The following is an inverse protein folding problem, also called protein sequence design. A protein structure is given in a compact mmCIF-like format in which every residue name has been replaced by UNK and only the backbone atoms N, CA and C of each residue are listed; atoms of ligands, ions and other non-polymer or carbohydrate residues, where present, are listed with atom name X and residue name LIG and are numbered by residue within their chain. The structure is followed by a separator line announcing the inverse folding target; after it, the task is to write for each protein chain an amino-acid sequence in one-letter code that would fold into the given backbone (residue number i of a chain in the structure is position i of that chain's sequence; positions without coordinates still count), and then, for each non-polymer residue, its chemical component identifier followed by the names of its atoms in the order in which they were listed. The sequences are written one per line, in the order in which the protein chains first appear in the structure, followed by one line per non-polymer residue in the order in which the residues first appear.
data_IF_566409391669
#
_entry.id   IF_566409391669
#
_cell.length_a   1.000
_cell.length_b   1.000
_cell.length_c   1.000
_cell.angle_alpha   90.00
_cell.angle_beta   90.00
_cell.angle_gamma   90.00
#
_symmetry.space_group_name_H-M   'P 1'
#
loop_
_entity.id
_entity.type
_entity.pdbx_description
1 polymer ?
#
# COMPACT_ATOMS: atom_id res chain seq x y z
N UNK A 1 -5.66 10.22 -12.10
CA UNK A 1 -6.09 12.04 -12.20
C UNK A 1 -7.48 11.91 -11.20
N UNK A 2 -8.53 11.15 -10.37
CA UNK A 2 -9.31 11.18 -10.12
C UNK A 2 -9.60 10.97 -8.72
N UNK A 3 -8.65 10.50 -8.02
CA UNK A 3 -8.43 10.32 -6.75
C UNK A 3 -7.20 11.48 -6.20
N UNK A 4 -6.00 11.73 -6.90
CA UNK A 4 -5.07 12.68 -6.29
C UNK A 4 -4.97 13.65 -8.03
N UNK A 5 -5.85 14.34 -7.98
CA UNK A 5 -5.71 15.26 -9.26
C UNK A 5 -5.46 14.96 -10.41
N UNK A 6 -5.26 15.65 -11.34
CA UNK A 6 -4.61 15.64 -12.56
C UNK A 6 -3.05 15.20 -12.52
N UNK A 7 -2.41 15.73 -11.58
CA UNK A 7 -0.89 16.09 -11.78
C UNK A 7 -0.34 14.78 -10.83
N UNK A 8 -1.54 14.07 -9.85
CA UNK A 8 -1.57 12.73 -9.19
C UNK A 8 -0.45 13.77 -7.50
N UNK A 9 -0.83 15.27 -7.46
CA UNK A 9 -0.28 15.61 -6.66
C UNK A 9 -1.28 16.62 -5.82
N UNK A 10 -2.18 16.87 -5.94
CA UNK A 10 -3.61 17.20 -5.46
C UNK A 10 -3.48 18.74 -5.90
N UNK A 11 -2.53 19.21 -6.62
CA UNK A 11 -1.96 20.48 -7.07
C UNK A 11 -0.99 21.32 -6.06
N UNK A 12 -0.46 20.64 -5.37
CA UNK A 12 0.48 20.86 -4.57
C UNK A 12 1.86 21.23 -5.58
N UNK A 13 2.41 22.13 -5.23
CA UNK A 13 3.75 22.83 -5.98
C UNK A 13 4.83 22.22 -5.27
N UNK A 14 6.07 21.18 -6.06
CA UNK A 14 7.16 21.00 -5.83
C UNK A 14 8.10 21.71 -6.07
N UNK A 15 9.13 21.62 -5.71
CA UNK A 15 10.64 21.89 -6.17
C UNK A 15 11.02 21.49 -7.33
N UNK A 16 11.47 22.18 -8.49
CA UNK A 16 12.61 21.45 -9.57
C UNK A 16 13.26 20.37 -8.86
N UNK A 17 13.30 18.95 -9.08
CA UNK A 17 13.69 17.96 -9.03
C UNK A 17 15.18 18.14 -9.78
N UNK A 18 16.42 18.34 -9.54
CA UNK A 18 17.84 18.18 -10.25
C UNK A 18 18.04 16.57 -9.90
N UNK A 19 17.63 15.59 -9.86
CA UNK A 19 17.39 13.94 -10.12
C UNK A 19 17.38 13.41 -11.00
N UNK A 20 18.35 13.17 -11.37
CA UNK A 20 18.31 11.91 -13.07
C UNK A 20 17.79 10.88 -12.82
N UNK A 21 16.81 10.63 -14.00
CA UNK A 21 16.29 8.84 -13.85
C UNK A 21 17.13 8.26 -14.59
N UNK A 22 17.26 7.09 -14.26
CA UNK A 22 18.20 6.07 -13.69
C UNK A 22 17.86 5.39 -15.42
N UNK A 23 18.70 4.94 -15.88
CA UNK A 23 18.71 3.96 -17.13
C UNK A 23 18.33 2.50 -16.89
N UNK A 24 18.72 2.07 -16.30
CA UNK A 24 18.39 1.15 -15.19
C UNK A 24 17.04 0.37 -15.26
N UNK A 25 16.17 -0.31 -15.47
CA UNK A 25 15.06 -0.88 -15.48
C UNK A 25 14.71 -1.37 -13.69
N UNK A 26 13.06 -1.01 -13.07
CA UNK A 26 13.18 -1.36 -11.81
C UNK A 26 13.36 -2.39 -11.50
N UNK A 27 12.88 -3.29 -12.23
CA UNK A 27 13.22 -5.35 -11.85
C UNK A 27 14.33 -5.34 -11.53
N UNK A 28 15.35 -4.85 -12.31
CA UNK A 28 16.72 -5.25 -12.52
C UNK A 28 17.61 -4.19 -11.03
N UNK A 29 17.08 -3.00 -10.57
CA UNK A 29 17.27 -2.66 -9.47
C UNK A 29 17.19 -3.29 -8.65
N UNK A 30 15.75 -3.76 -8.34
CA UNK A 30 15.16 -4.26 -7.50
C UNK A 30 15.76 -5.51 -7.05
N UNK A 31 16.22 -6.70 -7.99
CA UNK A 31 17.41 -7.57 -8.09
C UNK A 31 18.67 -7.29 -7.67
N UNK A 32 19.07 -6.35 -8.13
CA UNK A 32 20.36 -6.03 -7.36
C UNK A 32 20.57 -5.27 -6.10
N UNK A 33 19.46 -4.38 -5.60
CA UNK A 33 19.08 -4.46 -3.84
C UNK A 33 19.14 -5.67 -3.33
N UNK A 34 18.45 -6.81 -3.79
CA UNK A 34 18.02 -8.12 -3.19
C UNK A 34 19.31 -8.69 -2.77
N UNK A 35 20.29 -8.60 -4.04
CA UNK A 35 21.53 -9.23 -3.93
C UNK A 35 22.28 -8.46 -2.68
N UNK A 36 22.63 -7.33 -3.12
CA UNK A 36 23.34 -6.43 -1.95
C UNK A 36 22.69 -6.98 -0.31
N UNK A 37 21.38 -7.20 -0.24
CA UNK A 37 20.72 -6.97 1.09
C UNK A 37 20.76 -8.34 1.90
N UNK A 38 21.44 -9.53 1.01
CA UNK A 38 21.55 -11.13 1.19
C UNK A 38 20.42 -11.16 2.21
N UNK A 39 19.30 -11.69 1.70
CA UNK A 39 17.86 -11.93 1.98
C UNK A 39 17.42 -10.96 3.25
N UNK A 40 17.97 -10.00 3.55
CA UNK A 40 17.48 -9.11 4.77
C UNK A 40 16.25 -8.01 4.17
N UNK A 41 16.24 -7.63 2.24
CA UNK A 41 15.28 -7.04 1.84
C UNK A 41 13.95 -7.26 2.51
N UNK A 42 13.48 -6.01 2.49
CA UNK A 42 11.69 -5.66 2.48
C UNK A 42 11.87 -4.87 1.51
N UNK A 43 10.53 -5.39 1.00
CA UNK A 43 9.75 -5.14 0.00
C UNK A 43 8.87 -3.95 0.07
N UNK A 44 7.98 -2.70 0.13
CA UNK A 44 7.15 -1.89 0.33
C UNK A 44 6.51 -1.36 -1.01
N UNK A 45 5.55 -2.62 -1.28
CA UNK A 45 4.95 -2.03 -2.43
C UNK A 45 3.38 -1.13 -2.28
N UNK A 46 3.27 -0.21 -2.75
CA UNK A 46 2.21 0.88 -3.26
C UNK A 46 1.64 1.19 -3.88
N UNK A 47 1.31 0.37 -5.08
CA UNK A 47 1.30 0.36 -6.56
C UNK A 47 1.06 -0.74 -6.90
N UNK A 48 0.63 -1.08 -8.57
CA UNK A 48 0.65 -2.11 -8.73
C UNK A 48 1.28 -2.84 -9.04
N UNK A 49 1.53 -4.17 -9.10
CA UNK A 49 3.10 -5.27 -8.45
C UNK A 49 3.71 -5.93 -9.76
N UNK A 50 3.53 -5.11 -10.79
CA UNK A 50 3.84 -5.67 -12.08
C UNK A 50 5.33 -5.41 -12.17
N UNK A 51 6.34 -4.28 -11.49
CA UNK A 51 7.41 -4.82 -11.59
C UNK A 51 8.37 -5.60 -11.23
N UNK A 52 7.83 -6.10 -9.55
CA UNK A 52 8.04 -7.14 -8.64
C UNK A 52 7.77 -8.63 -9.84
N UNK A 53 6.59 -8.61 -10.25
CA UNK A 53 6.09 -9.88 -10.75
C UNK A 53 7.20 -9.91 -11.80
N UNK A 54 7.69 -8.58 -12.68
CA UNK A 54 8.92 -8.88 -13.82
C UNK A 54 9.98 -9.52 -13.25
N UNK A 55 10.74 -8.66 -12.28
CA UNK A 55 11.42 -9.52 -11.16
C UNK A 55 11.58 -10.51 -10.81
N UNK A 56 10.59 -11.00 -10.26
CA UNK A 56 10.77 -12.81 -10.25
C UNK A 56 10.72 -13.60 -11.46
N UNK A 57 10.20 -13.21 -12.55
CA UNK A 57 10.24 -14.09 -14.03
C UNK A 57 11.63 -13.90 -14.56
N UNK A 58 11.74 -12.71 -14.45
CA UNK A 58 13.79 -12.46 -14.66
C UNK A 58 14.31 -13.01 -14.02
N UNK A 59 14.41 -13.00 -12.78
CA UNK A 59 15.46 -13.40 -11.35
C UNK A 59 14.81 -14.34 -10.95
N UNK A 60 14.11 -15.88 -11.01
CA UNK A 60 13.36 -16.44 -9.83
C UNK A 60 14.10 -16.97 -8.83
N UNK A 61 15.83 -17.09 -8.84
CA UNK A 61 16.20 -16.89 -7.23
C UNK A 61 16.19 -15.48 -6.35
N UNK A 62 15.08 -14.90 -6.47
CA UNK A 62 14.95 -13.32 -5.91
C UNK A 62 14.65 -13.88 -4.44
N UNK A 63 13.51 -14.64 -4.92
CA UNK A 63 12.76 -15.50 -3.50
C UNK A 63 13.91 -15.77 -2.53
N UNK A 64 14.94 -16.13 -2.63
CA UNK A 64 16.02 -16.18 -1.66
C UNK A 64 16.70 -15.16 -0.91
N UNK A 65 16.28 -13.91 -1.67
CA UNK A 65 17.00 -12.48 -1.07
C UNK A 65 16.59 -11.74 -0.75
N UNK A 66 14.97 -11.93 -0.83
CA UNK A 66 13.66 -10.98 0.08
C UNK A 66 12.88 -11.65 1.38
N UNK A 67 13.26 -10.80 2.49
CA UNK A 67 12.95 -10.82 3.59
C UNK A 67 11.10 -11.43 3.66
N UNK A 68 10.60 -10.38 3.32
CA UNK A 68 9.05 -10.15 2.61
C UNK A 68 8.54 -9.13 1.87
N UNK A 69 7.44 -9.10 1.76
CA UNK A 69 7.23 -8.01 0.82
C UNK A 69 5.28 -7.42 1.21
N UNK A 70 5.48 -6.24 1.69
CA UNK A 70 4.45 -5.47 2.52
C UNK A 70 3.92 -4.74 1.33
N UNK A 71 2.61 -5.59 1.20
CA UNK A 71 1.71 -4.81 -0.07
C UNK A 71 0.35 -3.58 0.33
N UNK A 72 0.27 -2.20 -0.27
CA UNK A 72 -1.10 -1.86 -0.17
C UNK A 72 -1.84 -2.25 -1.52
N UNK A 73 -2.48 -3.33 -0.76
CA UNK A 73 -3.24 -3.23 -2.29
C UNK A 73 -4.07 -4.58 -1.88
N UNK A 74 -5.61 -4.85 -2.60
CA UNK A 74 -6.67 -5.63 -2.22
C UNK A 74 -7.47 -5.64 -1.18
N UNK A 75 -8.74 -6.56 -1.33
CA UNK A 75 -9.63 -6.28 0.19
C UNK A 75 -9.95 -7.81 0.27
N UNK A 76 -10.23 -8.10 1.49
CA UNK A 76 -10.71 -9.53 1.61
C UNK A 76 -12.36 -9.11 1.72
N UNK A 77 -12.80 -7.69 1.83
CA UNK A 77 -14.43 -7.83 1.72
C UNK A 77 -14.18 -6.43 0.77
N UNK A 78 -15.05 -6.37 -0.76
CA UNK A 78 -15.50 -5.35 -1.11
C UNK A 78 -14.43 -5.16 -2.24
N UNK A 79 -14.42 -3.73 -2.56
CA UNK A 79 -13.27 -2.99 -3.45
C UNK A 79 -13.39 -1.51 -3.58
N UNK A 80 -12.80 -0.93 -4.36
CA UNK A 80 -12.93 0.54 -4.60
C UNK A 80 -12.43 1.23 -6.18
N UNK A 81 -11.84 0.31 -7.48
CA UNK A 81 -12.01 0.69 -8.64
C UNK A 81 -13.31 -0.38 -8.97
N UNK A 82 -13.47 -1.27 -8.62
CA UNK A 82 -14.94 -2.23 -9.08
C UNK A 82 -15.81 -2.32 -7.78
N UNK A 83 -16.64 -3.18 -7.54
CA UNK A 83 -17.14 -3.15 -5.80
C UNK A 83 -16.59 -4.49 -5.38
N UNK A 84 -15.59 -4.84 -6.02
CA UNK A 84 -15.19 -6.27 -5.56
C UNK A 84 -13.62 -6.52 -5.37
N UNK A 85 -12.94 -5.35 -6.72
CA UNK A 85 -11.48 -5.04 -6.77
C UNK A 85 -10.78 -3.79 -6.18
N UNK A 86 -9.82 -4.05 -5.35
CA UNK A 86 -9.15 -2.77 -5.13
C UNK A 86 -7.75 -2.26 -6.28
N UNK A 87 -7.62 -0.73 -6.48
CA UNK A 87 -6.91 -0.36 -7.40
C UNK A 87 -5.50 -0.91 -7.71
N UNK A 88 -4.83 -1.52 -6.91
CA UNK A 88 -3.65 -1.50 -7.12
C UNK A 88 -3.34 -3.46 -7.64
N UNK A 89 -4.42 -3.68 -6.89
CA UNK A 89 -4.19 -5.53 -7.66
C UNK A 89 -5.29 -5.31 -8.63
N UNK A 90 -6.39 -4.43 -9.10
CA UNK A 90 -7.35 -4.41 -10.38
C UNK A 90 -6.40 -4.34 -11.66
N UNK A 91 -5.15 -3.36 -10.91
CA UNK A 91 -4.68 -2.62 -12.73
C UNK A 91 -3.48 -4.01 -13.18
N UNK A 92 -2.88 -4.47 -12.09
CA UNK A 92 -2.43 -5.64 -13.13
C UNK A 92 -2.64 -7.01 -12.33
N UNK A 93 -3.82 -7.70 -12.45
CA UNK A 93 -4.06 -9.00 -11.42
C UNK A 93 -3.36 -9.98 -11.67
N UNK A 94 -2.61 -10.54 -12.96
CA UNK A 94 -2.20 -11.57 -13.61
C UNK A 94 -0.22 -11.20 -12.81
N UNK A 95 0.48 -9.85 -12.80
CA UNK A 95 1.44 -9.67 -11.86
C UNK A 95 1.01 -10.20 -10.44
N UNK A 96 -0.11 -9.50 -9.36
CA UNK A 96 -0.33 -9.45 -8.67
C UNK A 96 -0.35 -11.17 -7.88
N UNK A 97 -1.34 -12.01 -8.81
CA UNK A 97 -1.35 -13.08 -8.29
C UNK A 97 0.19 -14.00 -8.54
N UNK A 98 1.20 -13.43 -9.67
CA UNK A 98 2.72 -14.21 -9.58
C UNK A 98 2.73 -13.92 -8.22
N UNK A 99 2.99 -12.59 -7.63
CA UNK A 99 3.55 -12.37 -6.40
C UNK A 99 2.57 -13.20 -5.24
N UNK A 100 1.87 -13.00 -5.35
CA UNK A 100 1.33 -13.98 -4.23
C UNK A 100 0.93 -15.23 -4.35
N UNK A 101 1.86 -15.97 -5.06
CA UNK A 101 2.37 -17.58 -5.63
C UNK A 101 3.35 -17.55 -5.56
N UNK A 102 4.14 -16.37 -4.91
CA UNK A 102 5.97 -16.72 -5.36
C UNK A 102 6.64 -17.45 -4.15
N UNK A 103 5.85 -17.55 -3.20
CA UNK A 103 6.59 -18.17 -1.92
C UNK A 103 6.97 -17.20 -0.78
N UNK A 104 7.73 -15.68 -0.91
CA UNK A 104 8.01 -14.81 -0.20
C UNK A 104 6.82 -14.63 0.47
N UNK A 105 7.20 -14.58 2.14
CA UNK A 105 5.96 -14.08 3.43
C UNK A 105 5.66 -12.23 2.83
N UNK A 106 4.14 -12.46 2.63
CA UNK A 106 3.59 -11.72 2.49
C UNK A 106 2.57 -11.24 3.54
N UNK A 107 2.50 -9.83 3.46
CA UNK A 107 2.01 -8.98 4.57
C UNK A 107 1.20 -7.96 3.99
N UNK A 108 -0.33 -7.92 3.43
CA UNK A 108 -1.30 -7.61 2.74
C UNK A 108 -2.04 -6.59 4.00
N UNK A 109 -1.98 -5.59 3.15
CA UNK A 109 -3.07 -4.15 3.71
C UNK A 109 -3.81 -3.43 2.75
N UNK A 110 -4.37 -4.86 3.00
CA UNK A 110 -5.95 -4.47 2.04
C UNK A 110 -7.19 -3.27 2.51
N UNK A 111 -8.03 -2.76 1.77
CA UNK A 111 -8.75 -1.77 2.06
C UNK A 111 -9.73 -1.97 3.22
N UNK A 112 -9.58 -3.26 4.18
CA UNK A 112 -9.92 -3.74 5.32
C UNK A 112 -9.58 -2.95 6.69
N UNK A 113 -8.36 -2.79 6.37
CA UNK A 113 -7.06 -2.07 7.62
C UNK A 113 -7.29 -0.79 7.28
N UNK A 114 -6.53 -0.12 5.83
CA UNK A 114 -6.61 0.63 5.26
C UNK A 114 -7.58 2.29 5.29
N UNK A 115 -8.65 1.81 5.56
CA UNK A 115 -9.93 2.50 5.57
C UNK A 115 -10.10 3.06 7.03
N UNK A 116 -8.98 2.02 7.86
CA UNK A 116 -9.38 2.42 9.55
C UNK A 116 -8.49 3.30 9.51
N UNK A 117 -7.80 3.47 8.81
CA UNK A 117 -6.35 3.99 9.06
C UNK A 117 -6.39 5.82 8.39
N UNK A 118 -7.18 6.35 8.93
CA UNK A 118 -7.65 7.33 8.96
C UNK A 118 -7.52 8.52 9.80
N UNK A 119 -7.57 10.07 9.01
CA UNK A 119 -7.18 11.45 9.78
C UNK A 119 -8.61 12.06 9.46
N UNK A 120 -9.20 12.13 11.16
CA UNK A 120 -10.21 13.43 10.80
C UNK A 120 -9.66 14.72 10.01
N UNK A 121 -10.53 15.40 9.09
CA UNK A 121 -10.32 16.83 8.63
C UNK A 121 -9.41 17.90 9.71
N UNK A 122 -9.94 17.71 11.11
CA UNK A 122 -9.43 18.79 12.22
C UNK A 122 -8.06 18.51 12.74
N UNK A 123 -8.03 16.64 12.27
CA UNK A 123 -6.76 16.38 12.67
C UNK A 123 -5.75 16.71 12.14
N UNK A 124 -5.79 16.53 10.48
CA UNK A 124 -4.89 16.85 9.65
C UNK A 124 -4.79 18.63 9.29
N UNK A 125 -5.67 19.19 9.68
CA UNK A 125 -5.43 21.03 9.73
C UNK A 125 -4.58 21.20 10.92
N UNK A 126 -4.94 20.50 11.98
CA UNK A 126 -4.04 20.72 13.58
C UNK A 126 -2.74 20.15 13.26
N UNK A 127 -2.32 19.14 12.52
CA UNK A 127 -0.71 18.73 12.13
C UNK A 127 0.18 19.13 11.35
N UNK A 128 -0.92 20.61 10.34
CA UNK A 128 -0.16 21.74 9.55
C UNK A 128 -0.53 23.44 10.11
N UNK A 129 -0.64 22.97 11.20
CA UNK A 129 -0.99 24.67 11.76
C UNK A 129 0.47 24.88 12.06
N UNK A 130 1.80 24.56 12.00
CA UNK A 130 2.77 25.31 12.35
C UNK A 130 3.61 25.83 10.63
N UNK A 131 2.85 25.85 9.48
CA UNK A 131 2.73 26.33 8.50
C UNK A 131 4.38 26.09 7.75
N UNK A 132 4.83 25.32 8.16
CA UNK A 132 6.08 24.77 7.63
C UNK A 132 5.82 24.19 5.69
N UNK A 133 7.08 24.63 4.96
CA UNK A 133 7.32 23.84 3.61
C UNK A 133 6.59 22.21 3.72
N UNK A 134 7.02 21.28 4.16
CA UNK A 134 6.39 20.01 4.41
C UNK A 134 4.94 20.22 5.13
N UNK A 135 4.51 20.63 6.11
CA UNK A 135 3.08 20.70 6.19
C UNK A 135 1.74 21.68 5.26
N UNK A 136 2.56 22.48 4.43
CA UNK A 136 1.72 23.38 3.36
C UNK A 136 1.51 22.06 2.66
N UNK A 137 2.94 21.30 1.93
CA UNK A 137 2.56 20.57 0.82
C UNK A 137 1.87 19.04 1.19
N UNK A 138 1.79 19.07 2.48
CA UNK A 138 0.97 18.04 3.05
C UNK A 138 -0.73 18.35 3.01
N UNK A 139 -1.11 19.64 2.88
CA UNK A 139 -2.17 19.88 3.25
C UNK A 139 -2.66 19.87 1.67
N UNK A 140 -2.02 20.82 0.80
CA UNK A 140 -2.70 20.58 -0.43
C UNK A 140 -2.19 19.48 -1.31
N UNK A 141 -1.73 18.62 -1.37
CA UNK A 141 -1.06 17.14 -1.37
C UNK A 141 -2.24 16.08 -1.16
N UNK A 142 -3.20 16.36 0.14
CA UNK A 142 -4.13 15.53 0.51
C UNK A 142 -5.38 16.54 0.23
N UNK A 143 -5.69 17.52 -0.54
CA UNK A 143 -7.25 18.63 -0.43
C UNK A 143 -7.60 17.37 -1.42
N UNK A 144 -7.78 16.92 -2.73
CA UNK A 144 -8.00 16.46 -3.43
C UNK A 144 -8.67 15.07 -3.38
N UNK A 145 -8.17 14.27 -2.16
CA UNK A 145 -8.32 12.96 -1.80
C UNK A 145 -9.38 13.11 -0.20
N UNK A 146 -9.21 14.36 0.20
CA UNK A 146 -10.44 15.09 1.31
C UNK A 146 -11.80 14.70 0.57
N UNK A 147 -11.46 15.90 -0.28
CA UNK A 147 -12.65 16.32 -1.28
C UNK A 147 -13.70 14.99 -1.81
N UNK A 148 -12.56 14.22 -2.43
CA UNK A 148 -13.26 12.70 -2.49
C UNK A 148 -14.06 11.95 -1.79
N UNK A 149 -13.43 11.59 -0.47
CA UNK A 149 -13.71 10.82 0.86
C UNK A 149 -14.99 11.70 1.41
N UNK A 150 -14.80 12.81 1.21
CA UNK A 150 -16.48 13.67 1.66
C UNK A 150 -17.29 13.44 1.10
N UNK A 151 -17.36 13.45 -0.99
CA UNK A 151 -18.16 13.60 -1.68
C UNK A 151 -18.72 11.99 -1.35
N UNK A 152 -18.09 11.01 -0.95
CA UNK A 152 -18.44 9.26 -1.45
C UNK A 152 -18.53 9.10 0.11
N UNK A 153 -17.68 9.20 1.41
CA UNK A 153 -18.43 9.08 2.51
C UNK A 153 -18.35 9.67 3.70
N UNK A 154 -17.57 10.27 3.98
CA UNK A 154 -17.17 11.53 4.82
C UNK A 154 -16.01 12.50 4.83
N UNK A 155 -16.40 13.70 5.62
CA UNK A 155 -14.96 14.19 5.56
C UNK A 155 -13.73 13.42 6.17
N UNK A 156 -13.02 12.76 5.68
CA UNK A 156 -11.81 12.60 6.19
C UNK A 156 -10.27 11.77 5.47
N UNK A 157 -9.37 11.70 5.53
CA UNK A 157 -8.19 11.13 4.21
C UNK A 157 -7.47 9.90 5.30
N UNK A 158 -7.58 8.71 3.95
CA UNK A 158 -7.54 8.02 4.19
C UNK A 158 -5.93 7.79 4.15
N UNK A 159 -5.09 7.07 4.68
CA UNK A 159 -3.36 7.44 4.50
C UNK A 159 -3.10 5.24 4.45
N UNK A 160 -3.86 5.33 3.55
CA UNK A 160 -3.59 3.64 2.71
C UNK A 160 -1.90 3.36 2.80
N UNK A 161 -1.09 4.14 1.58
CA UNK A 161 0.19 3.75 1.78
C UNK A 161 0.96 4.20 3.09
N UNK A 162 0.48 4.57 4.03
CA UNK A 162 1.15 5.04 5.07
C UNK A 162 0.98 3.60 6.08
N UNK A 163 0.18 2.69 5.82
CA UNK A 163 0.21 1.78 6.63
C UNK A 163 1.31 0.88 6.67
N UNK A 164 1.60 -0.10 5.37
CA UNK A 164 2.78 -0.81 5.56
C UNK A 164 3.89 -0.08 5.74
N UNK A 165 4.20 0.96 5.54
CA UNK A 165 5.65 1.82 6.08
C UNK A 165 5.80 1.99 7.24
N UNK A 166 4.56 2.31 8.05
CA UNK A 166 5.10 2.65 9.88
C UNK A 166 4.63 1.01 10.19
N UNK A 167 4.26 -0.23 9.65
CA UNK A 167 4.39 -1.37 9.71
C UNK A 167 5.94 -2.21 10.32
N UNK A 168 6.69 -1.57 9.41
CA UNK A 168 8.06 -1.91 9.87
C UNK A 168 8.32 -1.33 11.02
N UNK A 169 7.97 -0.14 11.20
CA UNK A 169 8.74 0.24 13.06
C UNK A 169 7.73 -0.23 14.28
N UNK A 170 6.05 0.04 13.92
CA UNK A 170 5.10 0.06 15.06
C UNK A 170 4.08 -1.19 14.39
N UNK A 171 4.71 -2.72 14.01
CA UNK A 171 4.33 -3.44 14.22
C UNK A 171 2.61 -3.90 15.01
N UNK A 172 2.92 -3.30 16.09
CA UNK A 172 2.05 -3.67 17.30
C UNK A 172 0.68 -2.64 16.84
N UNK A 173 0.66 -1.50 16.46
CA UNK A 173 -0.56 -0.86 16.12
C UNK A 173 -1.62 -1.75 15.28
N UNK A 174 -0.62 -3.10 14.49
CA UNK A 174 -1.92 -3.46 13.60
C UNK A 174 -2.48 -4.80 13.77
N UNK A 175 -2.98 -5.46 13.64
CA UNK A 175 -4.15 -6.68 13.88
C UNK A 175 -4.11 -7.27 12.42
N UNK A 176 -3.67 -8.42 12.38
CA UNK A 176 -4.26 -9.24 11.09
C UNK A 176 -4.22 -10.94 11.48
N UNK A 177 -4.78 -11.81 10.75
CA UNK A 177 -4.83 -13.21 10.59
C UNK A 177 -3.59 -13.88 8.85
N UNK A 178 -3.31 -14.99 9.54
CA UNK A 178 -2.54 -15.56 7.98
C UNK A 178 -3.52 -15.96 7.83
N UNK A 179 -3.66 -16.48 5.96
CA UNK A 179 -4.67 -16.83 5.03
C UNK A 179 -4.03 -16.45 3.82
N UNK A 180 -5.04 -18.09 3.25
CA UNK A 180 -4.74 -18.47 1.52
C UNK A 180 -5.37 -16.87 1.17
N UNK A 181 -5.06 -16.35 0.12
CA UNK A 181 -5.09 -15.23 -0.31
C UNK A 181 -4.56 -15.32 -2.43
N UNK A 182 -5.52 -15.53 -3.01
CA UNK A 182 -5.51 -15.76 -4.27
C UNK A 182 -6.25 -14.69 -4.85
N UNK A 183 -5.60 -13.94 -5.92
CA UNK A 183 -6.10 -13.14 -7.33
C UNK A 183 -6.92 -13.81 -8.19
N UNK A 184 -8.22 -13.33 -8.50
CA UNK A 184 -9.17 -13.93 -9.54
C UNK A 184 -8.57 -13.08 -11.13
N UNK A 185 -8.19 -13.68 -11.84
CA UNK A 185 -7.29 -13.50 -12.82
C UNK A 185 -8.66 -13.39 -14.32
N UNK A 186 -9.42 -14.17 -14.19
CA UNK A 186 -10.41 -14.60 -15.00
C UNK A 186 -11.79 -14.18 -15.32
N UNK A 187 -12.66 -14.00 -14.00
CA UNK A 187 -14.06 -13.41 -13.95
C UNK A 187 -14.25 -12.17 -14.03
N UNK A 188 -15.22 -12.22 -15.28
CA UNK A 188 -15.99 -11.11 -15.59
C UNK A 188 -16.03 -9.62 -14.52
N UNK A 189 -16.94 -10.22 -13.33
CA UNK A 189 -17.48 -9.23 -12.14
C UNK A 189 -16.48 -9.45 -11.28
N UNK A 190 -15.35 -10.35 -11.10
CA UNK A 190 -14.35 -10.43 -9.78
C UNK A 190 -13.13 -10.39 -10.80
N UNK A 191 -12.66 -10.02 -11.80
CA UNK A 191 -11.14 -9.80 -11.94
C UNK A 191 -10.40 -8.75 -11.27
N UNK A 192 -9.34 -8.92 -10.63
CA UNK A 192 -8.49 -8.83 -9.42
C UNK A 192 -9.20 -8.38 -8.14
N UNK A 193 -10.29 -9.39 -7.57
CA UNK A 193 -10.72 -9.49 -6.54
C UNK A 193 -9.12 -10.03 -5.71
N UNK A 194 -8.68 -9.78 -4.56
CA UNK A 194 -8.04 -10.69 -3.76
C UNK A 194 -9.00 -11.67 -2.98
N UNK A 195 -9.44 -12.97 -3.94
CA UNK A 195 -10.02 -13.89 -2.55
C UNK A 195 -9.12 -14.42 -1.62
N UNK A 196 -9.44 -13.99 -0.39
CA UNK A 196 -9.10 -14.23 0.63
C UNK A 196 -9.37 -15.02 1.56
N UNK A 197 -9.48 -16.12 2.12
CA UNK A 197 -9.85 -17.59 3.05
C UNK A 197 -9.33 -16.92 4.22
N UNK A 198 -10.20 -16.57 4.99
CA UNK A 198 -10.41 -16.44 6.40
C UNK A 198 -10.89 -17.20 7.20
N UNK A 199 -11.84 -18.22 6.86
CA UNK A 199 -12.22 -18.80 7.24
C UNK A 199 -11.51 -19.70 8.56
N UNK A 200 -11.80 -20.26 9.94
CA UNK A 200 -11.25 -21.43 10.63
C UNK A 200 -10.96 -22.81 9.56
N UNK A 201 -11.78 -23.28 9.28
CA UNK A 201 -11.53 -24.57 8.52
C UNK A 201 -11.25 -24.02 6.85
N UNK A 202 -10.11 -23.46 6.87
CA UNK A 202 -9.92 -22.94 5.19
C UNK A 202 -10.20 -24.01 4.56
N UNK A 203 -10.68 -23.41 3.38
CA UNK A 203 -10.61 -24.42 1.80
C UNK A 203 -9.38 -24.35 1.09
N UNK A 204 -9.06 -23.21 0.80
CA UNK A 204 -7.85 -23.06 0.35
C UNK A 204 -6.51 -23.35 0.81
N UNK A 205 -5.46 -23.89 0.09
CA UNK A 205 -3.69 -23.86 1.05
C UNK A 205 -3.34 -22.89 1.58
N UNK A 206 -2.79 -22.39 2.68
CA UNK A 206 -2.48 -21.19 3.24
C UNK A 206 -1.15 -21.01 2.55
N UNK A 207 -0.98 -19.85 2.06
CA UNK A 207 0.00 -18.99 1.74
C UNK A 207 0.51 -17.99 2.02
N UNK A 208 1.44 -17.96 2.26
CA UNK A 208 2.60 -17.50 3.78
C UNK A 208 2.17 -15.77 3.57
N UNK A 209 0.50 -15.93 3.90
CA UNK A 209 0.39 -14.10 3.98
C UNK A 209 -0.25 -14.00 4.79
N UNK A 210 0.29 -13.06 5.76
CA UNK A 210 -0.63 -11.77 6.90
C UNK A 210 -1.34 -11.02 6.26
N UNK A 211 -2.54 -11.08 6.83
CA UNK A 211 -3.78 -10.43 5.80
C UNK A 211 -4.02 -9.18 7.75
N UNK A 212 -3.74 -7.92 6.72
CA UNK A 212 -3.86 -6.94 8.28
C UNK A 212 -5.22 -6.77 7.97
N UNK A 213 -6.31 -6.73 9.24
CA UNK A 213 -7.91 -6.50 9.39
C UNK A 213 -7.99 -5.23 10.37
N UNK A 214 -7.19 -4.54 11.47
CA UNK A 214 -7.14 -3.91 12.19
C UNK A 214 -6.19 -2.90 12.26
N UNK A 215 -6.19 -2.04 12.87
CA UNK A 215 -5.19 -0.49 13.45
C UNK A 215 -5.89 0.01 14.58
N UNK A 216 -5.32 0.33 15.59
CA UNK A 216 -5.41 0.89 16.54
C UNK A 216 -5.28 2.58 16.18
N UNK A 217 -6.23 2.69 15.41
CA UNK A 217 -6.57 4.36 14.92
C UNK A 217 -5.85 5.47 15.94
N UNK A 218 -6.45 5.64 16.94
CA UNK A 218 -5.23 6.89 17.49
C UNK A 218 -4.19 6.47 17.77
N UNK A 219 -3.38 5.38 18.07
CA UNK A 219 -1.91 5.57 18.07
C UNK A 219 -1.13 5.81 16.70
N UNK A 220 -2.12 4.96 15.49
CA UNK A 220 -1.00 5.57 14.86
C UNK A 220 -1.22 7.02 14.13
N UNK A 221 -2.26 8.02 14.12
CA UNK A 221 -2.72 9.28 14.15
C UNK A 221 -1.59 10.18 15.19
N UNK A 222 -1.34 9.58 16.10
CA UNK A 222 -0.31 9.78 17.05
C UNK A 222 1.02 9.90 16.29
N UNK A 223 1.38 8.75 16.15
CA UNK A 223 2.51 8.22 15.46
C UNK A 223 2.66 9.37 13.93
N UNK A 224 2.40 9.30 13.66
CA UNK A 224 1.63 10.37 12.03
C UNK A 224 2.15 11.52 12.27
N UNK A 225 1.50 12.57 13.77
CA UNK A 225 1.71 13.81 14.02
C UNK A 225 2.87 13.70 14.50
N UNK A 226 3.45 12.79 15.09
CA UNK A 226 5.22 12.77 15.59
C UNK A 226 5.74 13.21 14.56
N UNK A 227 5.61 12.00 13.28
CA UNK A 227 6.34 11.93 12.23
C UNK A 227 6.34 13.81 11.52
N UNK A 228 5.30 14.18 10.97
CA UNK A 228 5.17 15.21 11.08
C UNK A 228 5.78 16.55 11.33
N UNK A 229 5.76 16.29 12.71
CA UNK A 229 6.49 17.48 13.40
C UNK A 229 8.25 17.55 13.61
N UNK A 230 8.93 16.20 12.97
CA UNK A 230 10.27 16.11 12.88
C UNK A 230 10.61 17.37 12.26
N UNK A 231 9.71 17.83 11.16
CA UNK A 231 10.22 19.05 9.84
C UNK A 231 9.96 20.16 9.75
N UNK A 232 9.65 20.58 11.23
CA UNK A 232 9.57 21.95 11.94
C UNK A 232 10.71 22.99 11.47
#
# INVERSE_FOLDING_TARGET
AFVHGKDGLGGAIIPESKAIVEEKKAWDALYEAALEAKGDLEIVAVGPLTNIAISLYKHPDLTQYVKRILIMGGAAMGGNCTPCSEFNIHTDPHAAETVFKCGIPIVMFGLDVTMKAYLEVEEVQKMAQDKTAVSEFYLESTKSNIDLYTRYYRPMLCLHDVCPVLYLKYPDLFTGKKAGVYVETQGELSFGKTVTDLWSDAKFPKRQTLVILDVKRNQFRDVVAKLLAKYK
#
